data_IF_548454750167
#
_entry.id   IF_548454750167
#
_cell.length_a   1.000
_cell.length_b   1.000
_cell.length_c   1.000
_cell.angle_alpha   90.00
_cell.angle_beta   90.00
_cell.angle_gamma   90.00
#
_symmetry.space_group_name_H-M   'P 1'
#
loop_
_entity.id
_entity.type
_entity.pdbx_description
1 polymer ?
#
# COMPACT_ATOMS: atom_id res chain seq x y z
N UNK A 1 -15.72 14.14 10.64
CA UNK A 1 -14.50 15.19 10.91
C UNK A 1 -14.13 14.65 9.25
N UNK A 2 -14.32 15.72 8.34
CA UNK A 2 -13.90 15.44 6.93
C UNK A 2 -12.30 14.82 6.93
N UNK A 3 -11.78 14.30 6.16
CA UNK A 3 -10.88 13.54 5.53
C UNK A 3 -10.15 14.36 4.72
N UNK A 4 -8.88 15.49 4.69
CA UNK A 4 -8.80 15.73 3.97
C UNK A 4 -8.51 14.82 2.47
N UNK A 5 -8.40 15.02 1.07
CA UNK A 5 -9.10 14.70 -0.46
C UNK A 5 -6.93 13.62 0.00
N UNK A 6 -6.90 12.80 -0.30
CA UNK A 6 -5.70 12.04 -0.45
C UNK A 6 -5.50 11.77 -1.63
N UNK A 7 -4.02 11.85 -2.16
CA UNK A 7 -4.32 11.81 -4.11
C UNK A 7 -3.43 10.34 -4.00
N UNK A 8 -4.24 9.24 -4.81
CA UNK A 8 -3.92 7.92 -4.88
C UNK A 8 -2.63 7.80 -5.42
N UNK A 9 -1.91 8.75 -6.91
CA UNK A 9 -0.80 8.54 -7.41
C UNK A 9 0.47 8.85 -6.39
N UNK A 10 0.27 9.55 -5.38
CA UNK A 10 1.03 9.74 -3.98
C UNK A 10 1.27 8.39 -3.25
N UNK A 11 -0.06 7.85 -3.41
CA UNK A 11 0.17 6.72 -2.13
C UNK A 11 0.52 5.14 -3.03
N UNK A 12 0.52 5.80 -4.42
CA UNK A 12 1.32 4.31 -4.92
C UNK A 12 2.79 4.75 -5.40
N UNK A 13 3.24 5.87 -5.50
CA UNK A 13 4.61 6.10 -5.77
C UNK A 13 5.14 5.89 -4.23
N UNK A 14 4.58 6.28 -3.21
CA UNK A 14 5.26 5.97 -1.78
C UNK A 14 5.08 4.34 -1.65
N UNK A 15 4.25 3.89 -1.93
CA UNK A 15 4.03 2.24 -2.11
C UNK A 15 5.00 1.99 -2.52
N UNK A 16 5.36 2.34 -4.27
CA UNK A 16 6.43 1.45 -4.88
C UNK A 16 8.01 1.66 -4.30
N UNK A 17 8.46 2.88 -3.48
CA UNK A 17 9.57 2.84 -2.92
C UNK A 17 9.55 1.85 -1.84
N UNK A 18 8.44 2.34 -0.70
CA UNK A 18 8.72 1.20 0.45
C UNK A 18 7.10 0.40 0.37
N UNK A 19 6.95 -0.88 0.17
CA UNK A 19 5.55 -1.41 0.24
C UNK A 19 5.35 -0.92 1.88
N UNK A 20 3.94 -0.26 2.09
CA UNK A 20 2.98 -0.17 3.23
C UNK A 20 3.32 1.39 3.51
N UNK A 21 3.57 1.69 2.52
CA UNK A 21 4.20 3.37 3.13
C UNK A 21 2.71 4.41 2.43
N UNK A 22 2.16 4.10 1.21
CA UNK A 22 0.96 4.86 0.79
C UNK A 22 -0.13 4.21 1.51
N UNK A 23 -0.30 2.60 2.78
CA UNK A 23 -1.13 2.44 3.03
C UNK A 23 -0.97 3.49 4.50
N UNK A 24 -0.03 3.80 4.84
CA UNK A 24 0.36 5.00 6.55
C UNK A 24 -0.31 5.86 6.02
N UNK A 25 -0.12 6.48 4.71
CA UNK A 25 -0.37 7.82 3.99
C UNK A 25 -2.43 8.03 3.88
N UNK A 26 -2.40 7.13 4.09
CA UNK A 26 -4.25 6.61 3.93
C UNK A 26 -4.59 6.42 5.17
N UNK A 27 -3.44 6.99 6.04
CA UNK A 27 -3.97 6.77 7.67
C UNK A 27 -4.36 5.30 7.65
N UNK A 28 -4.07 3.89 7.06
CA UNK A 28 -4.05 2.87 7.64
C UNK A 28 -2.65 2.62 8.22
N UNK A 29 -2.47 2.43 9.01
CA UNK A 29 -1.28 2.66 10.29
C UNK A 29 -0.82 1.17 10.19
N UNK A 30 -1.51 0.38 11.14
CA UNK A 30 -1.27 -1.10 11.06
C UNK A 30 -1.36 -2.21 9.89
N UNK A 31 -2.09 -1.69 9.14
CA UNK A 31 -1.99 -2.25 7.33
C UNK A 31 -0.74 -1.73 6.94
N UNK A 32 -0.04 -0.72 6.59
CA UNK A 32 0.92 -0.47 6.47
C UNK A 32 2.28 -1.08 7.16
N UNK A 33 1.98 -0.94 8.73
CA UNK A 33 2.93 -2.07 9.35
C UNK A 33 3.36 -3.29 8.79
N UNK A 34 1.86 -3.98 8.97
CA UNK A 34 1.73 -4.95 7.97
C UNK A 34 2.48 -5.35 6.91
N UNK A 35 2.45 -4.75 5.76
CA UNK A 35 2.53 -4.87 4.86
C UNK A 35 4.18 -4.93 4.50
N UNK A 36 4.68 -3.80 5.20
CA UNK A 36 6.41 -3.95 5.60
C UNK A 36 7.08 -5.43 5.93
N UNK A 37 6.14 -5.54 6.86
CA UNK A 37 6.92 -7.14 7.84
C UNK A 37 6.58 -8.54 6.50
N UNK A 38 5.02 -8.17 6.01
CA UNK A 38 5.38 -8.89 4.55
C UNK A 38 6.32 -8.89 3.62
N UNK A 39 7.08 -7.66 3.18
CA UNK A 39 7.64 -7.33 2.33
C UNK A 39 9.01 -8.14 3.05
N UNK A 40 9.35 -7.61 3.87
CA UNK A 40 10.16 -8.26 4.67
C UNK A 40 10.33 -9.94 4.71
N UNK A 41 9.58 -10.43 4.60
CA UNK A 41 9.16 -11.50 5.05
C UNK A 41 9.82 -11.95 3.11
N UNK A 42 9.01 -11.86 2.43
CA UNK A 42 8.96 -12.38 0.48
C UNK A 42 10.29 -12.08 0.36
N UNK A 43 11.37 -10.77 1.24
CA UNK A 43 12.63 -10.62 0.54
C UNK A 43 13.38 -11.55 0.82
N UNK A 44 12.93 -12.01 2.49
CA UNK A 44 14.21 -12.80 2.98
C UNK A 44 13.77 -14.41 2.11
N UNK A 45 12.53 -14.25 1.32
CA UNK A 45 12.78 -15.80 0.72
C UNK A 45 13.26 -15.91 -0.35
N UNK A 46 13.61 -14.67 -0.85
CA UNK A 46 14.31 -14.47 -2.19
C UNK A 46 15.83 -15.62 -2.10
N UNK A 47 16.05 -15.28 -0.85
CA UNK A 47 17.24 -16.82 -0.68
C UNK A 47 17.06 -18.39 -0.83
N UNK A 48 15.97 -18.92 -1.12
CA UNK A 48 14.82 -20.17 -1.19
C UNK A 48 14.49 -20.35 -2.46
N UNK A 49 14.98 -19.20 -3.46
CA UNK A 49 14.07 -18.94 -4.88
C UNK A 49 12.50 -18.66 -4.72
N UNK A 50 11.98 -19.12 -3.87
CA UNK A 50 10.35 -19.09 -4.22
C UNK A 50 9.66 -17.15 -3.93
N UNK A 51 10.99 -16.49 -3.18
CA UNK A 51 10.77 -15.12 -3.08
C UNK A 51 10.85 -14.28 -4.25
N UNK A 52 11.31 -14.62 -5.55
CA UNK A 52 11.40 -14.38 -6.74
C UNK A 52 10.24 -14.14 -7.24
N UNK A 53 9.72 -15.00 -6.90
CA UNK A 53 8.00 -15.28 -7.44
C UNK A 53 7.03 -14.06 -6.53
N UNK A 54 6.95 -14.70 -5.50
CA UNK A 54 6.68 -14.27 -4.12
C UNK A 54 6.27 -12.78 -4.03
N UNK A 55 7.55 -11.87 -3.87
CA UNK A 55 7.70 -10.91 -3.93
C UNK A 55 7.69 -9.78 -4.94
N UNK A 56 7.88 -9.70 -6.30
CA UNK A 56 6.85 -9.38 -7.47
C UNK A 56 5.16 -9.45 -7.27
N UNK A 57 4.77 -10.30 -7.29
CA UNK A 57 3.64 -10.37 -7.22
C UNK A 57 2.72 -9.59 -5.58
N UNK A 58 3.20 -9.74 -4.52
CA UNK A 58 3.09 -8.82 -3.62
C UNK A 58 3.44 -7.53 -3.88
N UNK A 59 4.63 -7.12 -4.03
CA UNK A 59 5.02 -5.55 -4.40
C UNK A 59 3.75 -4.82 -5.34
N UNK A 60 2.92 -5.36 -6.15
CA UNK A 60 2.60 -5.28 -7.21
C UNK A 60 0.86 -5.08 -6.67
N UNK A 61 0.87 -5.71 -5.93
CA UNK A 61 -0.60 -6.04 -5.20
C UNK A 61 -0.73 -4.79 -4.02
N UNK A 62 0.48 -4.50 -3.79
CA UNK A 62 0.60 -3.58 -2.51
C UNK A 62 0.73 -1.63 -3.25
N UNK A 63 1.00 -1.94 -4.67
CA UNK A 63 0.85 -0.53 -5.30
C UNK A 63 -0.63 -0.29 -5.77
N UNK A 64 -1.35 -1.47 -5.71
CA UNK A 64 -3.02 -1.81 -6.34
C UNK A 64 -4.16 -1.02 -5.36
N UNK A 65 -3.40 -1.94 -4.09
CA UNK A 65 -3.64 -1.55 -2.41
C UNK A 65 -3.61 0.00 -2.00
N UNK A 66 -2.67 0.62 -2.11
CA UNK A 66 -2.48 1.62 -2.17
C UNK A 66 -3.30 2.72 -2.52
N UNK A 67 -3.17 2.59 -4.24
CA UNK A 67 -3.47 3.45 -4.66
C UNK A 67 -5.17 2.93 -4.54
N UNK A 68 -5.99 2.34 -4.60
CA UNK A 68 -7.15 1.83 -4.47
C UNK A 68 -7.90 2.24 -3.58
N UNK A 69 -6.80 1.81 -2.34
CA UNK A 69 -7.44 3.04 -0.75
C UNK A 69 -7.48 4.08 -0.40
N UNK A 70 -6.55 4.62 -1.29
CA UNK A 70 -6.96 6.38 -1.47
C UNK A 70 -8.11 6.70 -2.04
N UNK A 71 -8.17 6.25 -3.48
CA UNK A 71 -9.26 6.14 -3.90
C UNK A 71 -10.37 6.44 -3.57
N UNK A 72 -10.84 4.84 -2.82
CA UNK A 72 -11.89 4.59 -1.90
C UNK A 72 -12.30 5.55 -0.77
N UNK A 73 -11.33 6.22 -0.27
CA UNK A 73 -11.45 7.44 0.91
C UNK A 73 -11.70 8.38 0.36
N UNK A 74 -10.91 8.86 -1.12
CA UNK A 74 -11.79 10.46 -1.95
C UNK A 74 -13.44 10.05 -2.21
N UNK A 75 -13.69 9.14 -2.56
CA UNK A 75 -15.16 8.59 -2.74
C UNK A 75 -15.97 8.67 -1.65
N UNK A 76 -15.81 7.83 -0.23
CA UNK A 76 -15.97 7.71 0.80
C UNK A 76 -16.89 9.36 1.27
N UNK A 77 -15.60 9.93 1.08
CA UNK A 77 -15.47 11.45 2.43
C UNK A 77 -15.66 12.51 1.18
N UNK A 78 -15.66 12.11 0.43
CA UNK A 78 -16.21 13.19 -1.44
C UNK A 78 -17.79 13.23 -1.63
N UNK A 79 -17.98 12.19 -1.64
CA UNK A 79 -19.46 11.98 -1.89
C UNK A 79 -20.60 12.42 -0.85
N UNK A 80 -20.17 12.93 0.21
CA UNK A 80 -21.23 13.96 1.48
C UNK A 80 -21.26 15.58 1.29
N UNK A 81 -21.13 15.75 -0.45
CA UNK A 81 -21.26 17.06 -0.77
C UNK A 81 -21.58 17.35 -1.80
#
# INVERSE_FOLDING_TARGET
MSQPRKNPGVAAVLSFFIPGLGQIYNGQIMKGIIFIILASIFGFLTVVLIGYILYPLFWIYNLYDAYNTAREINERYGGYY
#
